data_IF_352091846738
#
_entry.id   IF_352091846738
#
_cell.length_a   1.000
_cell.length_b   1.000
_cell.length_c   1.000
_cell.angle_alpha   90.00
_cell.angle_beta   90.00
_cell.angle_gamma   90.00
#
_symmetry.space_group_name_H-M   'P 1'
#
loop_
_entity.id
_entity.type
_entity.pdbx_description
1 polymer ?
#
# COMPACT_ATOMS: atom_id res chain seq x y z
N UNK A 1 -4.74 8.68 5.76
CA UNK A 1 -4.77 10.01 7.03
C UNK A 1 -4.85 11.38 6.49
N UNK A 2 -5.75 11.41 7.12
CA UNK A 2 -6.38 13.37 6.48
C UNK A 2 -5.07 14.23 6.73
N UNK A 3 -4.64 14.53 5.51
CA UNK A 3 -3.51 15.67 5.48
C UNK A 3 -4.43 16.72 5.33
N UNK A 4 -3.80 17.52 6.20
CA UNK A 4 -4.34 19.25 5.86
C UNK A 4 -4.18 20.08 5.06
N UNK A 5 -4.64 21.09 4.63
CA UNK A 5 -4.47 21.67 3.74
C UNK A 5 -3.30 22.21 3.08
N UNK A 6 -2.56 23.16 4.41
CA UNK A 6 -1.69 23.51 4.64
C UNK A 6 -0.48 23.09 4.63
N UNK A 7 -0.82 21.36 5.16
CA UNK A 7 0.74 20.18 5.00
C UNK A 7 1.06 19.56 3.87
N UNK A 8 -0.08 19.62 2.55
CA UNK A 8 0.79 19.58 1.12
C UNK A 8 1.86 20.41 1.11
N UNK A 9 1.77 21.53 1.45
CA UNK A 9 2.89 22.88 1.01
C UNK A 9 4.04 22.77 2.36
N UNK A 10 3.62 22.69 3.10
CA UNK A 10 4.85 22.77 4.28
C UNK A 10 5.13 21.50 4.74
N UNK A 11 4.88 20.42 4.41
CA UNK A 11 5.54 19.40 5.40
C UNK A 11 6.45 18.77 4.22
N UNK A 12 7.67 18.01 5.06
CA UNK A 12 9.35 17.84 4.07
C UNK A 12 8.98 16.38 4.01
N UNK A 13 8.39 15.86 5.48
CA UNK A 13 8.99 14.30 5.14
C UNK A 13 7.74 13.87 4.55
N UNK A 14 6.80 14.03 3.37
CA UNK A 14 5.54 13.67 2.49
C UNK A 14 5.97 14.64 1.06
N UNK A 15 6.84 14.26 -0.26
CA UNK A 15 6.93 14.83 -1.07
C UNK A 15 6.32 15.38 -2.01
N UNK A 16 4.82 15.47 -1.83
CA UNK A 16 3.49 16.09 -2.83
C UNK A 16 3.86 17.22 -3.61
N UNK A 17 4.63 17.73 -2.58
CA UNK A 17 4.77 19.52 -3.56
C UNK A 17 6.21 19.37 -4.54
N UNK A 18 6.91 17.96 -4.29
CA UNK A 18 7.96 17.57 -5.06
C UNK A 18 7.87 17.06 -6.80
N UNK A 19 6.30 16.31 -6.97
CA UNK A 19 5.71 15.93 -8.05
C UNK A 19 5.85 14.28 -7.62
N UNK A 20 5.93 13.98 -6.30
CA UNK A 20 5.30 12.90 -6.29
C UNK A 20 4.83 12.48 -5.16
N UNK A 21 4.06 10.86 -5.18
CA UNK A 21 3.47 10.96 -4.04
C UNK A 21 3.17 9.86 -3.08
N UNK A 22 2.16 9.10 -3.15
CA UNK A 22 1.45 8.08 -2.47
C UNK A 22 2.57 6.73 -2.65
N UNK A 23 3.06 6.29 -4.14
CA UNK A 23 3.34 5.25 -4.77
C UNK A 23 5.17 5.22 -4.39
N UNK A 24 5.17 6.37 -4.60
CA UNK A 24 7.02 6.85 -4.07
C UNK A 24 7.33 6.35 -3.07
N UNK A 25 6.37 7.52 -1.86
CA UNK A 25 6.80 7.72 -0.76
C UNK A 25 7.08 6.20 0.31
N UNK A 26 5.90 5.36 -0.01
CA UNK A 26 5.78 4.00 1.00
C UNK A 26 4.56 3.30 -0.07
N UNK A 27 3.79 3.20 -1.17
CA UNK A 27 3.04 2.32 -2.33
C UNK A 27 4.71 1.34 -2.90
N UNK A 28 5.38 1.56 -3.03
CA UNK A 28 6.27 0.99 -3.79
C UNK A 28 6.55 -0.52 -2.86
N UNK A 29 6.51 -0.49 -1.79
CA UNK A 29 6.65 -1.87 -1.43
C UNK A 29 5.39 -3.09 -1.68
N UNK A 30 4.29 -2.69 -2.23
CA UNK A 30 3.07 -3.26 -2.86
C UNK A 30 3.29 -3.43 -4.21
N UNK A 31 4.06 -2.50 -4.83
CA UNK A 31 4.40 -2.68 -5.93
C UNK A 31 5.28 -4.12 -7.10
N UNK A 32 6.27 -4.05 -5.60
CA UNK A 32 7.35 -4.77 -5.17
C UNK A 32 6.68 -6.98 -4.50
N UNK A 33 5.89 -6.37 -4.19
CA UNK A 33 4.84 -7.17 -3.84
C UNK A 33 3.84 -8.04 -4.15
N UNK A 34 3.06 -7.16 -5.33
CA UNK A 34 2.70 -7.81 -6.77
C UNK A 34 3.74 -8.17 -7.67
N UNK A 35 4.58 -7.57 -7.87
CA UNK A 35 6.03 -8.27 -8.74
C UNK A 35 5.87 -9.62 -8.71
N UNK A 36 6.55 -9.53 -6.87
CA UNK A 36 6.54 -11.21 -6.49
C UNK A 36 5.58 -12.50 -6.58
N UNK A 37 4.07 -11.93 -6.62
CA UNK A 37 3.38 -12.54 -6.74
C UNK A 37 3.07 -13.38 -7.93
N UNK A 38 3.10 -11.61 -8.89
CA UNK A 38 2.96 -12.66 -10.41
C UNK A 38 4.19 -13.34 -10.61
N UNK A 39 5.47 -13.29 -10.79
CA UNK A 39 6.65 -14.18 -10.24
C UNK A 39 6.05 -15.62 -9.98
N UNK A 40 5.44 -16.03 -9.02
CA UNK A 40 5.29 -16.98 -8.22
C UNK A 40 4.15 -18.05 -8.64
N UNK A 41 3.42 -16.76 -9.03
CA UNK A 41 1.46 -17.43 -10.21
C UNK A 41 2.65 -17.64 -11.36
N UNK A 42 3.61 -17.47 -12.37
CA UNK A 42 4.39 -18.00 -12.95
C UNK A 42 5.09 -19.03 -12.96
N UNK A 43 5.73 -19.21 -12.08
CA UNK A 43 6.80 -20.62 -11.27
C UNK A 43 5.61 -22.01 -10.93
N UNK A 44 4.75 -21.32 -10.54
CA UNK A 44 3.59 -22.60 -10.05
C UNK A 44 2.78 -22.69 -10.85
N UNK A 45 2.55 -22.38 -11.94
CA UNK A 45 1.89 -23.14 -13.76
C UNK A 45 2.81 -23.03 -15.03
N UNK A 46 2.50 -23.83 -15.73
CA UNK A 46 3.00 -24.17 -17.43
C UNK A 46 2.34 -22.92 -18.17
N UNK A 47 1.73 -21.65 -17.33
CA UNK A 47 1.32 -20.84 -17.87
C UNK A 47 1.97 -19.27 -17.72
N UNK A 48 2.88 -19.30 -19.01
CA UNK A 48 3.93 -17.63 -18.75
C UNK A 48 3.27 -17.10 -19.28
N UNK A 49 3.32 -15.87 -18.80
CA UNK A 49 2.19 -14.47 -19.54
C UNK A 49 2.92 -13.95 -20.76
N UNK A 50 2.54 -13.81 -21.78
CA UNK A 50 3.63 -12.73 -22.52
C UNK A 50 3.09 -11.12 -22.83
N UNK A 51 2.23 -11.04 -22.44
CA UNK A 51 1.92 -9.32 -22.36
C UNK A 51 1.25 -8.99 -20.91
N UNK A 52 1.63 -7.52 -20.92
CA UNK A 52 1.26 -7.07 -19.18
C UNK A 52 0.09 -6.10 -20.06
N UNK A 53 -1.35 -5.94 -20.23
CA UNK A 53 -1.66 -4.38 -19.73
C UNK A 53 -2.20 -3.78 -18.00
N UNK A 54 -1.86 -2.36 -18.59
CA UNK A 54 -1.85 -1.87 -17.22
C UNK A 54 -2.83 -0.77 -16.98
N UNK A 55 -3.74 -0.38 -16.63
CA UNK A 55 -4.59 0.59 -16.44
C UNK A 55 -4.15 1.59 -15.02
N UNK A 56 -3.91 2.99 -14.80
CA UNK A 56 -3.47 3.31 -13.45
C UNK A 56 -4.18 4.50 -13.78
N UNK A 57 -4.58 5.29 -12.39
CA UNK A 57 -5.28 6.42 -12.44
C UNK A 57 -5.17 6.83 -10.47
N UNK A 58 -4.75 8.13 -10.56
CA UNK A 58 -4.17 9.30 -9.20
C UNK A 58 -5.38 9.76 -9.23
N UNK A 59 -5.57 10.34 -8.19
CA UNK A 59 -6.44 11.37 -7.14
C UNK A 59 -4.88 12.36 -6.68
N UNK A 60 -5.07 13.89 -6.58
CA UNK A 60 -4.31 14.84 -6.37
C UNK A 60 -4.80 15.64 -5.16
N UNK A 61 -4.14 16.39 -4.54
CA UNK A 61 -4.32 17.46 -3.42
C UNK A 61 -5.69 17.94 -3.71
N UNK A 62 -6.06 18.76 -4.79
CA UNK A 62 -7.29 19.37 -5.37
C UNK A 62 -8.21 18.68 -5.51
N UNK A 63 -8.19 17.49 -5.72
CA UNK A 63 -8.92 16.58 -5.84
C UNK A 63 -9.97 16.24 -4.12
N UNK A 64 -9.00 16.15 -3.36
CA UNK A 64 -8.98 16.21 -2.06
C UNK A 64 -9.65 16.94 -1.71
N UNK A 65 -9.40 18.34 -1.63
CA UNK A 65 -10.24 20.02 -1.02
C UNK A 65 -11.58 20.04 -2.14
N UNK A 66 -11.58 19.42 -3.39
CA UNK A 66 -12.98 19.17 -3.80
C UNK A 66 -13.87 18.30 -3.18
N UNK A 67 -13.51 17.16 -2.33
CA UNK A 67 -14.22 16.58 -1.87
C UNK A 67 -14.52 16.86 -0.30
N UNK A 68 -13.47 17.63 0.36
CA UNK A 68 -13.07 17.57 1.49
C UNK A 68 -13.33 19.49 1.56
N UNK A 69 -14.74 20.12 1.72
CA UNK A 69 -14.97 21.69 1.28
C UNK A 69 -14.15 21.75 3.01
N UNK A 70 -14.40 23.46 2.43
CA UNK A 70 -13.93 24.61 3.44
C UNK A 70 -15.08 24.59 4.85
N UNK A 71 -16.45 24.59 4.28
CA UNK A 71 -17.43 24.15 5.07
C UNK A 71 -17.18 22.79 6.49
N UNK A 72 -16.67 22.04 5.43
CA UNK A 72 -16.55 20.85 6.74
C UNK A 72 -15.29 20.51 7.46
N UNK A 73 -14.40 21.79 6.96
CA UNK A 73 -12.94 22.09 7.60
C UNK A 73 -13.87 23.45 9.44
N UNK A 74 -14.59 24.37 8.65
CA UNK A 74 -15.18 24.80 9.54
C UNK A 74 -15.90 24.27 10.67
N UNK A 75 -16.54 23.53 10.27
CA UNK A 75 -17.70 22.78 10.86
C UNK A 75 -17.16 21.57 12.19
N UNK A 76 -15.81 21.17 11.16
CA UNK A 76 -15.12 20.29 12.60
C UNK A 76 -14.16 21.15 13.63
N UNK A 77 -13.86 22.09 13.37
CA UNK A 77 -12.49 22.84 13.67
C UNK A 77 -12.60 24.23 13.87
N UNK A 78 -13.35 24.90 13.46
CA UNK A 78 -14.18 26.09 13.64
C UNK A 78 -13.87 26.92 12.52
N UNK A 79 -14.82 28.14 12.36
CA UNK A 79 -14.39 29.21 11.26
C UNK A 79 -13.07 30.21 11.07
N UNK A 80 -12.40 30.04 12.74
CA UNK A 80 -10.52 30.55 12.26
C UNK A 80 -9.84 29.37 11.50
N UNK A 81 -9.73 27.98 11.62
CA UNK A 81 -8.85 27.14 11.65
C UNK A 81 -9.72 27.06 9.66
N UNK A 82 -11.05 26.77 9.44
CA UNK A 82 -11.14 27.09 7.81
C UNK A 82 -10.42 28.10 6.91
N UNK A 83 -10.56 29.43 7.37
CA UNK A 83 -10.17 30.41 7.24
C UNK A 83 -8.59 30.54 6.77
N UNK A 84 -7.80 29.92 7.98
CA UNK A 84 -7.23 29.78 7.73
C UNK A 84 -6.24 28.84 6.86
N UNK A 85 -7.05 28.00 5.64
CA UNK A 85 -6.92 26.88 5.26
C UNK A 85 -7.18 27.27 3.92
N UNK A 86 -8.47 28.29 3.83
CA UNK A 86 -8.74 28.64 2.66
C UNK A 86 -7.64 29.18 1.68
N UNK A 87 -6.66 29.56 1.78
CA UNK A 87 -5.33 30.25 0.48
C UNK A 87 -4.67 28.47 0.11
N UNK A 88 -4.53 27.53 0.81
CA UNK A 88 -3.82 26.52 0.58
C UNK A 88 -5.02 25.78 -0.36
N UNK A 89 -5.89 25.77 -0.04
CA UNK A 89 -6.98 24.96 -0.92
C UNK A 89 -7.24 25.46 -2.17
N UNK A 90 -7.39 26.73 -2.45
CA UNK A 90 -7.22 27.28 -3.92
C UNK A 90 -5.92 27.52 -3.98
N UNK A 91 -5.02 26.76 -3.90
CA UNK A 91 -3.58 27.14 -4.16
C UNK A 91 -3.21 26.53 -5.46
N UNK A 92 -2.96 27.40 -6.94
CA UNK A 92 -3.10 26.75 -8.46
C UNK A 92 -2.48 25.73 -8.77
N UNK A 93 -1.27 25.70 -7.54
CA UNK A 93 0.15 25.05 -7.98
C UNK A 93 -0.41 23.45 -6.88
N UNK A 94 -1.55 22.87 -6.74
CA UNK A 94 -1.79 21.59 -6.55
C UNK A 94 -1.93 20.87 -7.50
N UNK A 95 -1.89 21.19 -8.49
CA UNK A 95 -2.48 20.41 -10.04
C UNK A 95 -0.82 19.71 -9.91
N UNK A 96 0.15 20.58 -9.68
CA UNK A 96 1.55 19.77 -10.16
C UNK A 96 2.36 18.38 -8.76
N UNK A 97 1.44 19.07 -7.82
CA UNK A 97 2.10 17.63 -6.52
C UNK A 97 1.46 16.54 -7.02
N UNK A 98 2.50 15.39 -6.64
CA UNK A 98 2.20 14.24 -6.40
C UNK A 98 0.71 13.78 -5.49
N UNK A 99 0.99 12.36 -6.37
CA UNK A 99 -0.47 11.63 -6.17
C UNK A 99 -1.13 11.30 -4.55
N UNK A 100 -2.25 11.68 -4.01
CA UNK A 100 -2.56 11.45 -2.66
C UNK A 100 -2.63 9.79 -2.95
N UNK A 101 -3.87 9.25 -3.44
CA UNK A 101 -4.24 8.47 -4.00
C UNK A 101 -3.55 7.41 -5.46
N UNK A 102 -3.27 6.36 -5.27
CA UNK A 102 -2.65 5.63 -6.56
C UNK A 102 -3.86 4.18 -6.49
N UNK A 103 -4.76 3.76 -8.02
CA UNK A 103 -5.33 3.02 -8.40
C UNK A 103 -4.79 2.47 -9.34
N UNK A 104 -4.41 0.98 -9.83
CA UNK A 104 -3.59 0.43 -10.78
C UNK A 104 -4.50 -1.08 -11.18
N UNK A 105 -4.64 -1.23 -12.28
CA UNK A 105 -5.62 -2.43 -12.62
C UNK A 105 -4.51 -3.11 -13.95
N UNK A 106 -3.98 -4.61 -12.92
CA UNK A 106 -3.31 -4.70 -14.36
C UNK A 106 -4.03 -6.19 -14.75
N UNK A 107 -3.88 -7.16 -15.92
CA UNK A 107 -4.04 -8.13 -16.37
C UNK A 107 -2.55 -8.59 -17.14
N UNK A 108 -2.44 -10.13 -16.55
CA UNK A 108 -1.02 -10.75 -17.28
C UNK A 108 -1.87 -11.46 -18.20
N UNK A 109 -1.74 -11.80 -19.43
CA UNK A 109 -1.93 -12.11 -20.38
C UNK A 109 -1.28 -13.00 -21.26
N UNK A 110 -1.60 -13.72 -21.75
CA UNK A 110 -1.09 -15.28 -22.83
C UNK A 110 -1.93 -15.30 -24.11
N UNK A 111 -1.49 -15.27 -25.63
CA UNK A 111 -2.26 -15.36 -26.71
C UNK A 111 -2.94 -14.50 -26.81
N UNK A 112 -3.02 -13.47 -25.98
CA UNK A 112 -4.77 -12.78 -25.93
C UNK A 112 -5.59 -12.87 -24.88
N UNK A 113 -5.15 -14.05 -24.30
CA UNK A 113 -6.06 -14.77 -22.96
C UNK A 113 -5.58 -13.77 -21.85
N UNK A 114 -6.70 -13.13 -20.78
CA UNK A 114 -6.28 -12.81 -19.44
C UNK A 114 -6.22 -15.08 -18.69
N UNK A 115 -4.73 -14.70 -17.72
CA UNK A 115 -4.85 -15.63 -16.81
C UNK A 115 -4.28 -14.83 -15.46
N UNK A 116 -4.16 -13.68 -14.84
CA UNK A 116 -4.17 -13.17 -13.74
C UNK A 116 -4.40 -11.65 -13.79
N UNK A 117 -5.49 -11.24 -13.28
CA UNK A 117 -5.95 -10.04 -12.49
C UNK A 117 -5.56 -9.10 -11.54
N UNK A 118 -4.54 -8.27 -11.05
CA UNK A 118 -4.06 -7.58 -9.91
C UNK A 118 -5.30 -6.39 -9.93
N UNK A 119 -5.80 -5.83 -8.87
CA UNK A 119 -5.91 -4.71 -8.39
C UNK A 119 -5.00 -4.33 -6.93
N UNK A 120 -4.51 -2.86 -7.56
CA UNK A 120 -3.91 -1.91 -6.17
C UNK A 120 -4.08 -0.89 -6.36
N UNK A 121 -4.84 -0.76 -4.96
CA UNK A 121 -5.18 0.08 -4.57
C UNK A 121 -4.70 0.80 -3.11
N UNK A 122 -3.73 2.20 -3.65
CA UNK A 122 -2.99 2.77 -2.38
C UNK A 122 -3.88 3.84 -2.06
N UNK A 123 -4.54 4.51 -0.90
CA UNK A 123 -5.45 4.97 -0.36
C UNK A 123 -4.49 5.81 0.52
N UNK A 124 -4.32 7.34 0.78
CA UNK A 124 -3.90 7.62 1.65
C UNK A 124 -5.44 8.34 2.07
N UNK A 125 -6.06 9.15 1.68
CA UNK A 125 -7.68 9.59 1.35
C UNK A 125 -8.30 8.78 2.52
N UNK A 126 -7.95 7.54 2.56
CA UNK A 126 -9.21 6.61 3.23
C UNK A 126 -9.06 7.16 5.00
N UNK A 127 -9.59 6.14 5.27
CA UNK A 127 -9.92 6.19 7.23
C UNK A 127 -8.72 6.83 8.07
N UNK A 128 -9.33 8.06 8.66
CA UNK A 128 -8.08 8.34 9.80
C UNK A 128 -8.53 8.69 11.00
N UNK A 129 -7.87 8.82 11.88
CA UNK A 129 -8.06 9.19 13.39
C UNK A 129 -7.90 10.38 13.97
N UNK A 130 -7.58 11.39 12.59
CA UNK A 130 -6.99 13.07 12.95
C UNK A 130 -8.24 13.33 13.32
N UNK A 131 -8.03 13.95 14.24
CA UNK A 131 -9.29 14.77 15.19
C UNK A 131 -8.97 16.28 15.65
N UNK A 132 -8.24 16.83 15.23
CA UNK A 132 -7.23 17.87 14.93
C UNK A 132 -6.79 18.41 13.84
N UNK A 133 -6.50 20.28 14.06
CA UNK A 133 -5.99 20.93 12.94
C UNK A 133 -4.30 20.76 12.48
N UNK A 134 -3.93 21.21 13.81
CA UNK A 134 -2.49 21.09 13.82
C UNK A 134 -1.64 20.14 13.99
N UNK A 135 -0.53 19.60 13.03
CA UNK A 135 0.41 18.72 13.82
C UNK A 135 1.07 18.40 14.45
N UNK A 136 1.31 17.55 15.48
CA UNK A 136 1.97 17.61 16.63
C UNK A 136 3.78 17.32 15.98
N UNK A 137 4.62 17.89 16.78
CA UNK A 137 5.78 18.03 16.45
C UNK A 137 6.91 16.51 15.52
N UNK A 138 6.42 15.13 16.31
CA UNK A 138 6.99 14.11 15.73
C UNK A 138 5.72 13.84 14.94
N UNK A 139 6.04 14.53 13.88
CA UNK A 139 4.39 14.89 12.09
C UNK A 139 4.39 13.22 11.54
N UNK A 140 5.57 11.81 12.29
CA UNK A 140 5.44 10.62 11.40
C UNK A 140 4.53 9.68 12.85
N UNK A 141 4.24 9.91 14.06
CA UNK A 141 3.78 9.61 15.13
C UNK A 141 2.10 10.27 15.24
N UNK A 142 1.29 10.07 16.01
CA UNK A 142 0.37 10.72 16.51
C UNK A 142 -0.21 11.59 15.35
N UNK A 143 -0.35 11.54 13.80
CA UNK A 143 -0.73 11.98 12.72
C UNK A 143 -2.24 11.70 12.16
N UNK A 144 -3.22 10.70 13.14
CA UNK A 144 -4.08 10.23 12.85
C UNK A 144 -4.28 8.93 11.71
N UNK A 145 -2.70 8.89 11.02
CA UNK A 145 -2.76 8.02 10.15
C UNK A 145 -2.80 6.08 10.94
N UNK A 146 -3.48 5.05 10.79
CA UNK A 146 -3.71 3.95 10.84
C UNK A 146 -3.38 2.88 9.79
N UNK A 147 -3.13 1.94 10.36
CA UNK A 147 -2.65 0.88 9.02
C UNK A 147 -4.18 -0.06 9.38
N UNK A 148 -4.54 -0.12 7.58
CA UNK A 148 -5.43 -0.58 6.92
C UNK A 148 -5.02 -1.57 6.10
N UNK A 149 -4.76 -2.53 5.79
CA UNK A 149 -4.15 -2.97 4.44
C UNK A 149 -5.13 -4.33 4.42
N UNK A 150 -5.40 -5.15 2.85
CA UNK A 150 -5.84 -5.82 2.72
C UNK A 150 -5.42 -6.36 1.72
N UNK A 151 -5.34 -8.21 1.56
CA UNK A 151 -4.77 -8.72 0.29
C UNK A 151 -5.82 -10.23 0.22
N UNK A 152 -5.80 -9.64 -0.68
CA UNK A 152 -7.14 -11.54 -1.52
C UNK A 152 -6.46 -11.70 -2.41
N UNK A 153 -6.59 -13.36 -2.43
CA UNK A 153 -5.39 -13.72 -3.28
C UNK A 153 -6.39 -15.22 -3.71
N UNK A 154 -6.50 -14.91 -5.19
CA UNK A 154 -7.44 -16.01 -5.53
C UNK A 154 -6.76 -16.97 -6.35
N UNK A 155 -6.90 -18.07 -6.23
CA UNK A 155 -6.55 -19.53 -6.71
C UNK A 155 -7.19 -20.03 -7.53
N UNK A 156 -7.56 -19.64 -8.65
CA UNK A 156 -9.32 -20.16 -9.51
C UNK A 156 -10.12 -20.31 -8.35
N UNK A 157 -10.67 -21.94 -8.76
CA UNK A 157 -11.67 -22.06 -7.74
C UNK A 157 -11.15 -23.04 -6.96
N UNK A 158 -10.13 -22.89 -6.52
CA UNK A 158 -9.56 -23.76 -5.58
C UNK A 158 -9.33 -23.51 -4.48
N UNK A 159 -9.04 -21.85 -4.45
CA UNK A 159 -8.08 -21.46 -3.07
C UNK A 159 -8.88 -19.63 -2.98
N UNK A 160 -8.78 -19.08 -1.94
CA UNK A 160 -8.91 -17.97 -1.08
C UNK A 160 -7.62 -17.60 -0.39
N UNK A 161 -7.03 -16.43 -0.13
CA UNK A 161 -6.11 -16.42 0.99
C UNK A 161 -6.12 -14.71 0.75
N UNK A 162 -6.58 -14.55 2.51
CA UNK A 162 -6.81 -13.06 2.58
C UNK A 162 -6.35 -12.90 3.47
N UNK A 163 -5.34 -11.59 3.81
CA UNK A 163 -4.69 -11.09 4.99
C UNK A 163 -5.09 -9.82 5.06
N UNK A 164 -5.16 -9.26 6.54
CA UNK A 164 -6.25 -8.90 7.04
C UNK A 164 -4.75 -7.97 8.13
N UNK A 165 -4.55 -6.64 8.13
CA UNK A 165 -4.25 -5.75 8.80
C UNK A 165 -4.70 -4.54 9.24
N UNK A 166 -5.01 -4.59 10.46
CA UNK A 166 -5.95 -3.27 10.82
C UNK A 166 -5.71 -2.83 12.14
N UNK A 167 -5.50 -1.56 12.15
CA UNK A 167 -5.15 -0.86 14.00
C UNK A 167 -6.78 -0.26 13.39
N UNK A 168 -6.81 -0.41 14.93
CA UNK A 168 -8.18 1.07 15.26
C UNK A 168 -7.57 2.20 16.13
N UNK A 169 -6.41 1.99 16.86
CA UNK A 169 -5.93 3.30 17.06
C UNK A 169 -4.74 3.66 16.87
N UNK A 170 -4.09 4.48 17.41
CA UNK A 170 -2.50 5.47 16.91
C UNK A 170 -1.77 4.52 18.39
N UNK A 171 -2.21 4.64 19.55
CA UNK A 171 -1.39 4.58 20.63
C UNK A 171 -1.74 3.07 21.55
N UNK A 172 -1.17 2.81 22.69
CA UNK A 172 -1.64 1.68 23.61
C UNK A 172 -2.87 1.41 23.93
N UNK A 173 -4.01 0.62 23.37
CA UNK A 173 -5.05 0.27 23.58
C UNK A 173 -5.57 0.08 25.37
N UNK A 174 -6.30 0.19 26.04
CA UNK A 174 -6.59 0.41 27.07
C UNK A 174 -7.85 -1.12 26.86
N UNK A 175 -7.43 -2.52 27.14
CA UNK A 175 -8.44 -3.35 26.70
C UNK A 175 -8.84 -3.93 25.22
N UNK A 176 -7.83 -3.91 24.61
CA UNK A 176 -8.24 -4.65 23.20
C UNK A 176 -6.58 -5.48 23.35
N UNK A 177 -6.39 -6.54 23.02
CA UNK A 177 -5.31 -7.22 22.84
C UNK A 177 -4.44 -6.62 21.70
N UNK A 178 -3.36 -6.40 21.83
CA UNK A 178 -2.84 -5.98 20.64
C UNK A 178 -2.64 -7.23 19.81
N UNK A 179 -3.01 -8.31 19.21
CA UNK A 179 -3.80 -9.22 18.21
C UNK A 179 -4.96 -9.58 17.65
N UNK A 180 -5.61 -9.07 18.47
CA UNK A 180 -7.14 -8.67 17.99
C UNK A 180 -7.66 -7.80 17.00
N UNK A 181 -8.40 -7.92 15.79
CA UNK A 181 -8.71 -7.45 15.24
C UNK A 181 -8.85 -5.62 15.50
N UNK A 182 -8.31 -4.90 14.86
CA UNK A 182 -7.81 -3.02 15.36
C UNK A 182 -6.77 -3.12 16.32
N UNK A 183 -5.86 -4.28 16.92
CA UNK A 183 -4.77 -4.20 17.76
C UNK A 183 -3.92 -3.86 16.73
N UNK A 184 -2.58 -3.10 17.69
CA UNK A 184 -1.72 -2.69 17.29
C UNK A 184 -0.97 -3.98 16.22
N UNK A 185 -1.12 -4.96 16.88
CA UNK A 185 -0.06 -5.72 16.10
C UNK A 185 -1.01 -6.54 15.31
N UNK A 186 -2.23 -6.81 15.29
CA UNK A 186 -3.38 -7.17 14.02
C UNK A 186 -2.55 -7.46 13.35
N UNK A 187 -2.67 -9.22 13.00
CA UNK A 187 -2.44 -9.34 11.39
C UNK A 187 -2.80 -10.91 11.61
N UNK A 188 -3.85 -11.40 10.70
CA UNK A 188 -4.59 -12.83 10.79
C UNK A 188 -4.62 -12.80 9.04
N UNK A 189 -4.41 -13.85 8.45
CA UNK A 189 -4.09 -14.50 7.65
C UNK A 189 -5.09 -16.16 7.18
N UNK A 190 -6.45 -15.66 6.78
CA UNK A 190 -7.63 -16.52 6.41
C UNK A 190 -7.45 -17.33 5.01
N UNK A 191 -7.91 -18.84 5.36
CA UNK A 191 -7.32 -19.61 3.98
C UNK A 191 -8.48 -20.56 3.80
N UNK A 192 -9.20 -20.10 2.70
CA UNK A 192 -10.72 -21.25 2.39
C UNK A 192 -9.93 -22.20 1.16
N UNK A 193 -10.33 -23.39 0.81
CA UNK A 193 -10.01 -24.22 0.57
C UNK A 193 -10.92 -25.14 -0.11
N UNK A 194 -10.88 -25.67 -1.35
CA UNK A 194 -12.14 -26.49 -2.16
C UNK A 194 -11.43 -27.79 -1.71
N UNK A 195 -11.56 -28.16 -0.54
CA UNK A 195 -11.16 -29.25 0.52
C UNK A 195 -11.26 -30.74 -0.71
N UNK A 196 -12.14 -30.78 -1.03
CA UNK A 196 -12.88 -31.81 -1.52
C UNK A 196 -11.95 -31.74 -2.96
N UNK A 197 -10.84 -31.21 -3.51
CA UNK A 197 -10.40 -31.22 -4.93
C UNK A 197 -9.02 -30.92 -4.46
N UNK A 198 -8.61 -30.32 -3.37
CA UNK A 198 -6.75 -30.10 -3.39
C UNK A 198 -6.08 -30.33 -2.10
N UNK A 199 -7.35 -31.40 -1.02
CA UNK A 199 -7.24 -31.66 0.25
C UNK A 199 -7.32 -30.71 1.43
N UNK A 200 -6.72 -30.92 2.73
CA UNK A 200 -6.42 -29.82 3.89
C UNK A 200 -7.75 -29.50 4.47
N UNK A 201 -7.60 -28.29 5.52
CA UNK A 201 -8.59 -28.18 6.14
C UNK A 201 -9.73 -27.05 4.99
N UNK A 202 -11.09 -27.01 5.15
CA UNK A 202 -11.81 -25.94 4.25
C UNK A 202 -11.79 -24.55 5.15
N UNK A 203 -11.39 -24.32 6.17
CA UNK A 203 -10.84 -23.34 6.51
C UNK A 203 -9.88 -23.11 7.68
N UNK A 204 -8.68 -22.27 7.56
CA UNK A 204 -7.95 -22.42 8.69
C UNK A 204 -7.95 -20.72 8.36
N UNK A 205 -7.45 -20.41 10.08
CA UNK A 205 -7.10 -19.13 10.27
C UNK A 205 -5.67 -19.31 11.12
N UNK A 206 -5.00 -18.13 10.52
CA UNK A 206 -3.33 -18.02 11.13
C UNK A 206 -3.52 -17.04 11.98
N UNK A 207 -3.33 -16.82 12.99
CA UNK A 207 -3.63 -15.79 13.75
C UNK A 207 -1.91 -15.45 14.06
N UNK A 208 -0.91 -14.58 13.37
CA UNK A 208 0.53 -14.15 13.78
C UNK A 208 0.72 -13.93 14.83
N UNK A 209 -0.22 -13.19 15.91
CA UNK A 209 0.48 -12.60 17.10
C UNK A 209 0.60 -14.34 18.28
N UNK A 210 -0.10 -15.27 17.89
CA UNK A 210 0.04 -16.11 18.44
C UNK A 210 1.26 -17.06 18.22
N UNK A 211 2.03 -16.87 17.08
CA UNK A 211 2.73 -17.86 16.58
C UNK A 211 4.44 -16.79 17.31
N UNK A 212 4.15 -15.63 17.12
CA UNK A 212 5.66 -15.24 17.58
C UNK A 212 5.64 -15.40 19.39
N UNK A 213 4.53 -15.75 20.07
CA UNK A 213 4.62 -15.91 21.27
C UNK A 213 5.43 -17.54 21.39
N UNK A 214 5.27 -18.11 21.06
CA UNK A 214 5.88 -19.29 20.91
C UNK A 214 7.14 -20.21 20.56
N UNK A 215 7.70 -18.89 19.82
CA UNK A 215 9.34 -19.43 18.91
C UNK A 215 10.51 -18.25 20.00
N UNK A 216 9.72 -17.03 20.58
CA UNK A 216 11.13 -16.45 21.01
C UNK A 216 10.97 -16.60 22.51
N UNK A 217 12.00 -16.44 23.25
CA UNK A 217 11.65 -15.71 24.52
C UNK A 217 11.13 -13.90 24.29
N UNK A 218 10.32 -13.19 24.84
CA UNK A 218 9.39 -12.68 24.36
C UNK A 218 10.21 -11.08 24.83
N UNK A 219 11.43 -11.65 25.73
CA UNK A 219 12.02 -10.64 25.61
C UNK A 219 13.09 -9.62 24.85
N UNK A 220 13.21 -10.72 23.99
CA UNK A 220 14.73 -10.72 23.12
C UNK A 220 14.34 -10.21 21.26
N UNK A 221 12.61 -10.14 21.45
CA UNK A 221 12.29 -9.76 20.12
C UNK A 221 11.99 -8.10 19.55
N UNK A 222 12.94 -8.27 18.38
CA UNK A 222 12.60 -7.23 17.91
C UNK A 222 11.78 -6.45 17.11
N UNK A 223 11.03 -7.59 16.26
CA UNK A 223 9.83 -7.64 15.59
C UNK A 223 10.49 -7.87 14.13
N UNK A 224 9.65 -8.56 13.27
CA UNK A 224 9.54 -8.89 11.60
C UNK A 224 10.65 -8.07 11.11
N UNK A 225 10.29 -6.71 10.99
CA UNK A 225 11.13 -5.56 10.47
C UNK A 225 12.72 -5.71 10.46
N UNK A 226 12.43 -5.82 11.83
CA UNK A 226 14.12 -5.18 12.13
C UNK A 226 15.01 -6.67 12.20
N UNK A 227 14.12 -7.58 12.49
CA UNK A 227 14.69 -8.65 11.51
C UNK A 227 15.43 -9.12 10.55
N UNK A 228 14.09 -8.78 9.72
CA UNK A 228 14.34 -9.14 8.19
C UNK A 228 15.63 -8.16 7.91
N UNK A 229 15.50 -6.55 8.14
CA UNK A 229 17.07 -5.50 8.26
C UNK A 229 18.33 -6.35 8.69
N UNK A 230 18.36 -6.80 9.64
CA UNK A 230 19.49 -7.42 10.44
C UNK A 230 19.80 -8.30 9.79
N UNK A 231 19.24 -9.64 9.21
CA UNK A 231 19.45 -10.53 8.64
C UNK A 231 19.80 -9.88 6.73
N UNK A 232 19.37 -9.64 6.80
CA UNK A 232 19.85 -8.54 5.37
C UNK A 232 21.32 -7.98 5.40
N UNK A 233 21.45 -7.46 6.46
CA UNK A 233 22.73 -6.85 7.04
C UNK A 233 24.17 -7.78 6.80
N UNK A 234 23.47 -8.55 7.79
CA UNK A 234 23.94 -10.15 7.96
C UNK A 234 24.91 -10.73 6.76
N UNK A 235 23.44 -10.95 5.54
CA UNK A 235 24.15 -11.34 4.34
C UNK A 235 25.17 -10.63 4.01
N UNK A 236 25.11 -9.70 3.80
CA UNK A 236 26.15 -8.39 3.18
C UNK A 236 27.20 -8.53 3.65
N UNK A 237 27.26 -8.57 4.98
CA UNK A 237 28.75 -8.56 5.69
C UNK A 237 29.01 -9.81 5.65
N UNK A 238 28.80 -11.16 5.58
CA UNK A 238 29.51 -12.56 5.70
C UNK A 238 29.35 -12.68 4.03
N UNK A 239 28.94 -11.76 3.10
CA UNK A 239 28.96 -12.58 1.57
C UNK A 239 28.22 -13.58 1.41
N UNK A 240 27.09 -13.87 2.22
CA UNK A 240 25.81 -14.84 2.11
C UNK A 240 25.07 -14.85 1.41
N UNK A 241 24.43 -16.07 0.25
CA UNK A 241 23.71 -15.76 -0.53
C UNK A 241 22.13 -15.13 0.04
N UNK A 242 21.92 -13.92 -0.47
CA UNK A 242 20.67 -12.71 -0.44
C UNK A 242 19.70 -13.19 -1.49
N UNK A 243 18.24 -13.60 -0.43
CA UNK A 243 16.99 -13.55 -1.43
C UNK A 243 16.79 -12.22 -1.70
N UNK A 244 17.30 -11.13 -1.44
CA UNK A 244 17.07 -9.88 -1.84
C UNK A 244 17.97 -9.15 -2.67
N UNK A 245 18.28 -9.25 -3.86
CA UNK A 245 19.47 -8.82 -4.66
C UNK A 245 18.72 -7.31 -5.06
N UNK A 246 19.92 -6.61 -5.45
CA UNK A 246 19.86 -4.96 -6.51
C UNK A 246 18.76 -5.53 -7.82
N UNK A 247 19.00 -6.48 -8.17
CA UNK A 247 18.34 -6.92 -9.49
C UNK A 247 16.86 -7.72 -9.28
N UNK A 248 16.79 -8.21 -8.19
CA UNK A 248 15.32 -8.73 -8.25
C UNK A 248 13.98 -7.59 -7.82
N UNK A 249 14.85 -6.06 -7.93
CA UNK A 249 13.72 -4.95 -7.82
C UNK A 249 13.53 -4.61 -8.79
N UNK A 250 14.31 -5.21 -10.54
CA UNK A 250 13.97 -4.37 -11.54
C UNK A 250 12.67 -4.72 -12.15
N UNK A 251 11.89 -5.85 -11.83
CA UNK A 251 10.34 -5.94 -12.14
C UNK A 251 9.58 -4.79 -11.04
N UNK A 252 9.96 -4.45 -10.13
CA UNK A 252 9.21 -4.02 -9.33
C UNK A 252 9.31 -2.42 -9.62
N UNK A 253 10.97 -1.73 -10.31
CA UNK A 253 11.09 -0.26 -10.64
C UNK A 253 10.34 -0.21 -12.17
N UNK A 254 10.62 -1.42 -12.43
CA UNK A 254 9.87 -1.38 -14.51
C UNK A 254 8.78 -1.46 -14.28
N UNK A 255 6.89 -1.85 -13.26
CA UNK A 255 6.07 -1.94 -12.86
C UNK A 255 5.79 -0.44 -12.28
N UNK A 256 6.18 0.21 -11.72
CA UNK A 256 6.54 1.52 -10.56
C UNK A 256 6.63 2.73 -12.11
N UNK A 257 7.78 2.54 -13.19
CA UNK A 257 7.93 3.40 -14.06
C UNK A 257 6.49 3.62 -14.97
N UNK A 258 6.13 2.34 -15.17
CA UNK A 258 4.89 2.49 -16.29
C UNK A 258 3.68 3.07 -15.76
N UNK A 259 3.18 2.44 -13.96
CA UNK A 259 2.10 3.30 -13.64
C UNK A 259 2.62 4.59 -13.32
N UNK A 260 3.62 5.57 -12.97
CA UNK A 260 4.26 6.78 -13.37
C UNK A 260 4.14 7.64 -14.79
N UNK A 261 4.39 6.54 -16.18
CA UNK A 261 3.80 7.28 -17.24
C UNK A 261 2.25 7.21 -17.84
N UNK A 262 1.59 6.50 -17.08
CA UNK A 262 -0.02 6.34 -17.00
C UNK A 262 -0.46 7.53 -16.28
N UNK A 263 0.10 8.04 -15.23
CA UNK A 263 0.15 9.33 -14.36
C UNK A 263 0.24 10.51 -15.62
N UNK A 264 1.50 10.05 -15.95
CA UNK A 264 2.05 11.58 -16.73
C UNK A 264 0.82 11.35 -17.85
N UNK A 265 -0.04 11.07 -18.67
CA UNK A 265 -1.06 10.43 -19.90
C UNK A 265 -2.23 11.12 -19.27
N UNK A 266 -2.53 10.93 -18.05
CA UNK A 266 -3.89 11.29 -17.40
C UNK A 266 -3.85 12.36 -17.07
N UNK A 267 -2.53 13.31 -16.92
CA UNK A 267 -2.46 14.55 -16.30
C UNK A 267 -2.37 15.34 -17.61
N UNK A 268 -2.28 14.84 -18.91
CA UNK A 268 -2.56 15.33 -20.57
C UNK A 268 -4.01 15.22 -20.88
N UNK A 269 -4.83 14.74 -20.32
CA UNK A 269 -6.21 14.26 -20.74
C UNK A 269 -6.20 13.07 -21.43
N UNK A 270 -5.29 12.47 -21.28
CA UNK A 270 -5.19 11.02 -22.15
C UNK A 270 -5.78 9.69 -21.92
N UNK A 271 -6.01 8.75 -22.47
CA UNK A 271 -5.92 7.37 -21.32
C UNK A 271 -5.07 6.83 -20.90
N UNK A 272 -5.12 6.30 -19.28
CA UNK A 272 -4.17 6.34 -18.87
C UNK A 272 -3.74 4.68 -18.83
N UNK A 273 -3.80 4.22 -19.81
CA UNK A 273 -2.86 3.00 -20.32
C UNK A 273 -2.14 2.44 -21.53
N UNK A 274 -1.30 1.44 -20.31
CA UNK A 274 -0.15 0.55 -21.45
C UNK A 274 -0.32 -0.41 -21.87
N UNK A 275 0.45 -0.87 -22.65
CA UNK A 275 0.49 -2.75 -22.70
C UNK A 275 1.87 -2.77 -22.90
N UNK A 276 2.80 -3.68 -22.35
CA UNK A 276 4.40 -4.18 -22.47
C UNK A 276 4.46 -5.81 -22.55
N UNK A 277 5.42 -6.17 -22.68
CA UNK A 277 5.89 -7.05 -22.69
C UNK A 277 5.99 -8.03 -21.41
N UNK A 278 5.47 -9.16 -21.13
CA UNK A 278 5.24 -9.53 -19.41
C UNK A 278 6.60 -10.26 -19.26
N UNK A 279 7.96 -10.61 -19.52
CA UNK A 279 9.36 -11.02 -18.95
C UNK A 279 9.67 -9.74 -18.39
N UNK A 280 9.33 -8.05 -19.17
CA UNK A 280 10.03 -7.33 -18.14
C UNK A 280 9.71 -7.08 -16.94
N UNK A 281 8.55 -7.85 -16.37
CA UNK A 281 8.26 -7.73 -15.05
C UNK A 281 8.11 -9.14 -13.95
N UNK A 282 8.18 -10.05 -14.95
CA UNK A 282 7.99 -11.34 -14.32
C UNK A 282 9.62 -11.90 -13.94
#
# INVERSE_FOLDING_TARGET
>A
MWNMPDEFVHRENHPYKYGYGKLMHSGYHFVDLLTLLLRLSSQASSKTPDTITLFSQYIRPGDQHTAITEDTYERFFGKATAAAFSDYMHDQKLHEFGEVDSYSQLQAMKHGKILTTAQLSLIQTGFSQRAWPILPDDTYKSNGRLRHEYINIHVGPLASVQIHSYQSQQSKQQGLSHYDTGGANHFDIYIFRNSNLIGGKAFEKIQFGEMDLKGHEAELYMGQNEYARRQTLDELLQDLPSQNELRNHLPANKLLSEIYKNHARQSKGETPFVSFNAVDIL
#
